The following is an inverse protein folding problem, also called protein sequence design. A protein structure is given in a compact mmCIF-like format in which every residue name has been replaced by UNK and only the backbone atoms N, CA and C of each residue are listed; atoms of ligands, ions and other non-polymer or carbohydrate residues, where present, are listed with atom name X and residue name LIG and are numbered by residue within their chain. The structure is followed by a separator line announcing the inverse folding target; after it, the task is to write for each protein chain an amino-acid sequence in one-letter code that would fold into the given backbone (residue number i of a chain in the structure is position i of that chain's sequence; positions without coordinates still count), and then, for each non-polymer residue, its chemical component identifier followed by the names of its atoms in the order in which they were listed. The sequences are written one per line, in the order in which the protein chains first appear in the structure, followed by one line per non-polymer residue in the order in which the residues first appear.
data_IF_297592972433
#
_entry.id   IF_297592972433
#
_cell.length_a   1.000
_cell.length_b   1.000
_cell.length_c   1.000
_cell.angle_alpha   90.00
_cell.angle_beta   90.00
_cell.angle_gamma   90.00
#
_symmetry.space_group_name_H-M   'P 1'
#
loop_
_entity.id
_entity.type
_entity.pdbx_description
1 polymer ?
#
# COMPACT_ATOMS: atom_id res chain seq x y z
N UNK A 1 3.88 23.26 21.82
CA UNK A 1 3.04 23.68 22.97
C UNK A 1 1.96 21.76 22.79
N UNK A 2 2.49 20.78 23.68
CA UNK A 2 2.10 19.32 23.90
C UNK A 2 0.57 19.55 23.87
N UNK A 3 0.06 19.02 22.91
CA UNK A 3 -1.42 18.79 23.15
C UNK A 3 -1.83 17.54 24.16
N UNK A 4 -2.13 17.47 25.44
CA UNK A 4 -1.87 16.88 26.62
C UNK A 4 -3.21 16.32 26.64
N UNK A 5 -3.96 15.89 25.45
CA UNK A 5 -5.08 14.96 26.31
C UNK A 5 -4.62 13.40 26.51
N UNK A 6 -4.69 13.24 27.60
CA UNK A 6 -3.97 11.83 27.58
C UNK A 6 -4.94 10.53 26.95
N UNK A 7 -6.43 10.53 26.49
CA UNK A 7 -6.58 9.59 25.74
C UNK A 7 -5.87 9.66 24.12
N UNK A 8 -5.60 10.69 23.45
CA UNK A 8 -4.95 11.03 22.64
C UNK A 8 -3.33 10.23 22.41
N UNK A 9 -2.47 10.42 23.53
CA UNK A 9 -1.24 10.05 23.77
C UNK A 9 -1.44 8.59 23.90
N UNK A 10 -2.37 8.01 24.97
CA UNK A 10 -2.56 6.51 24.85
C UNK A 10 -2.49 6.13 23.48
N UNK A 11 -3.60 6.29 22.65
CA UNK A 11 -4.13 5.62 21.33
C UNK A 11 -2.81 5.88 20.46
N UNK A 12 -1.88 6.84 20.36
CA UNK A 12 -0.69 6.99 19.64
C UNK A 12 0.74 6.10 20.54
N UNK A 13 0.67 5.66 21.68
CA UNK A 13 1.51 4.52 22.17
C UNK A 13 0.66 2.89 21.78
N UNK A 14 -0.30 2.93 21.86
CA UNK A 14 -0.87 1.78 21.30
C UNK A 14 -0.82 1.30 19.91
N UNK A 15 -0.80 2.63 19.00
CA UNK A 15 -0.66 2.34 17.53
C UNK A 15 0.77 1.85 16.95
N UNK A 16 1.75 2.32 17.88
CA UNK A 16 3.26 2.38 17.65
C UNK A 16 3.46 0.81 17.96
N UNK A 17 2.99 0.34 19.28
CA UNK A 17 3.16 -1.27 19.57
C UNK A 17 2.98 -2.14 18.90
N UNK A 18 1.29 -1.67 17.90
CA UNK A 18 0.94 -2.48 17.09
C UNK A 18 1.60 -2.54 16.22
N UNK A 19 2.41 -1.25 14.95
CA UNK A 19 3.05 -1.20 14.43
C UNK A 19 4.50 -2.08 14.52
N UNK A 20 4.86 -2.17 15.74
CA UNK A 20 6.15 -2.89 15.76
C UNK A 20 6.08 -4.37 16.18
N UNK A 21 4.75 -5.00 16.47
CA UNK A 21 4.22 -5.98 16.45
C UNK A 21 3.99 -6.39 14.93
N UNK A 22 3.66 -5.45 14.27
CA UNK A 22 2.96 -5.81 12.91
C UNK A 22 4.60 -6.06 12.12
N UNK A 23 5.30 -4.96 12.46
CA UNK A 23 6.52 -5.05 11.19
C UNK A 23 7.46 -6.58 11.63
N UNK A 24 7.56 -7.43 12.99
CA UNK A 24 7.86 -8.37 13.14
C UNK A 24 7.01 -9.63 12.08
N UNK A 25 5.56 -9.63 11.95
CA UNK A 25 4.18 -10.35 11.09
C UNK A 25 4.87 -10.30 9.98
N UNK A 26 5.74 -9.06 8.91
CA UNK A 26 5.87 -8.61 7.80
C UNK A 26 7.02 -9.39 7.06
N UNK A 27 8.06 -9.17 8.32
CA UNK A 27 9.83 -9.94 8.28
C UNK A 27 9.77 -10.98 8.40
N UNK A 28 8.51 -11.68 9.07
CA UNK A 28 8.47 -13.46 9.38
C UNK A 28 7.84 -13.83 8.06
N UNK A 29 6.85 -13.00 7.56
CA UNK A 29 6.07 -13.58 6.40
C UNK A 29 6.66 -13.00 5.05
N UNK A 30 7.85 -12.47 4.75
CA UNK A 30 8.76 -12.54 3.79
C UNK A 30 10.04 -13.28 4.06
N UNK A 31 10.18 -13.78 4.87
CA UNK A 31 11.70 -14.98 5.57
C UNK A 31 10.23 -16.09 4.97
N UNK A 32 9.14 -16.37 5.20
CA UNK A 32 8.29 -17.44 4.76
C UNK A 32 8.56 -18.41 5.54
N UNK A 33 8.32 -17.34 6.79
CA UNK A 33 7.55 -18.38 8.19
C UNK A 33 6.66 -17.73 8.28
N UNK A 34 5.55 -17.27 7.42
CA UNK A 34 4.28 -17.40 7.20
C UNK A 34 3.44 -17.62 8.18
N UNK A 35 3.62 -19.06 8.37
CA UNK A 35 2.32 -19.82 9.53
C UNK A 35 2.43 -19.57 10.80
N UNK A 36 3.77 -19.31 11.26
CA UNK A 36 3.96 -18.12 12.80
C UNK A 36 4.04 -16.89 12.58
N UNK A 37 3.45 -15.66 11.32
CA UNK A 37 3.16 -15.06 11.10
C UNK A 37 1.43 -14.22 11.88
N UNK A 38 1.23 -15.61 10.96
CA UNK A 38 -0.17 -15.65 10.93
C UNK A 38 -0.72 -15.86 12.57
N UNK A 39 0.28 -17.06 12.96
CA UNK A 39 -0.33 -17.45 14.63
C UNK A 39 -0.03 -16.17 15.27
N UNK A 40 0.84 -15.19 15.15
CA UNK A 40 1.30 -13.91 15.67
C UNK A 40 -0.20 -13.47 15.84
N UNK A 41 -0.17 -12.84 14.46
CA UNK A 41 -1.10 -11.86 14.40
C UNK A 41 -3.12 -12.57 14.99
N UNK A 42 -3.20 -13.92 14.48
CA UNK A 42 -4.28 -14.45 15.29
C UNK A 42 -4.65 -14.56 16.65
N UNK A 43 -3.58 -14.40 16.96
CA UNK A 43 -3.29 -15.12 18.62
C UNK A 43 -3.49 -13.74 19.42
N UNK A 44 -3.34 -12.55 18.15
CA UNK A 44 -3.74 -11.18 19.38
C UNK A 44 -5.47 -11.17 19.18
N UNK A 45 -5.91 -10.90 20.14
CA UNK A 45 -7.85 -9.75 20.15
C UNK A 45 -7.62 -8.53 20.61
N UNK A 46 -7.10 -8.01 19.53
CA UNK A 46 -6.81 -5.71 19.28
C UNK A 46 -8.20 -5.83 18.88
N UNK A 47 -9.72 -5.77 18.91
CA UNK A 47 -10.30 -5.38 18.24
C UNK A 47 -10.73 -3.60 17.91
N UNK A 48 -9.83 -3.21 18.60
CA UNK A 48 -9.91 -1.76 18.27
C UNK A 48 -8.32 -0.87 17.76
N UNK A 49 -7.97 -2.19 17.44
CA UNK A 49 -6.51 -1.68 17.15
C UNK A 49 -7.04 -1.95 15.24
N UNK A 50 -6.63 -0.54 14.41
CA UNK A 50 -6.72 -0.56 13.04
C UNK A 50 -5.77 -0.94 12.61
N UNK A 51 -5.23 -1.45 13.05
CA UNK A 51 -3.47 -1.78 11.95
C UNK A 51 -3.82 -3.50 12.34
N UNK A 52 -4.06 -4.03 13.40
CA UNK A 52 -4.19 -5.14 13.48
C UNK A 52 -5.25 -5.65 12.64
N UNK A 53 -6.78 -5.01 12.69
CA UNK A 53 -7.61 -5.46 11.92
C UNK A 53 -7.35 -5.56 10.43
N UNK A 54 -6.40 -4.29 9.69
CA UNK A 54 -6.16 -4.58 8.72
C UNK A 54 -5.42 -5.16 8.23
N UNK A 55 -3.93 -5.69 8.97
CA UNK A 55 -3.11 -7.19 8.88
C UNK A 55 -4.15 -7.96 8.75
N UNK A 56 -5.44 -8.43 9.54
CA UNK A 56 -5.91 -9.46 9.53
C UNK A 56 -7.11 -9.64 8.47
N UNK A 57 -7.25 -8.86 7.74
CA UNK A 57 -8.06 -8.53 6.80
C UNK A 57 -7.27 -8.77 5.45
N UNK A 58 -5.78 -8.08 5.57
CA UNK A 58 -4.91 -8.22 4.22
C UNK A 58 -4.72 -10.17 4.27
N UNK A 59 -4.45 -10.65 5.43
CA UNK A 59 -3.93 -11.85 5.61
C UNK A 59 -5.20 -13.03 4.89
N UNK A 60 -7.01 -12.39 5.56
CA UNK A 60 -7.58 -13.16 4.74
C UNK A 60 -7.83 -12.74 2.92
N UNK A 61 -7.67 -11.62 2.69
CA UNK A 61 -7.23 -11.09 1.35
C UNK A 61 -6.29 -12.02 0.66
N UNK A 62 -5.34 -12.29 1.08
CA UNK A 62 -4.55 -12.99 0.48
C UNK A 62 -4.89 -15.15 0.79
N UNK A 63 -5.67 -15.22 1.56
CA UNK A 63 -6.50 -16.29 1.83
C UNK A 63 -6.84 -16.66 0.41
N UNK A 64 -8.18 -15.32 0.36
CA UNK A 64 -9.20 -15.36 -0.68
C UNK A 64 -8.41 -15.21 -2.26
N UNK A 65 -7.37 -14.40 -2.47
CA UNK A 65 -6.78 -14.49 -3.71
C UNK A 65 -6.40 -15.74 -4.05
N UNK A 66 -5.45 -16.27 -3.36
CA UNK A 66 -4.49 -17.99 -3.36
C UNK A 66 -5.97 -19.12 -3.83
N UNK A 67 -7.61 -18.93 -2.94
CA UNK A 67 -8.09 -19.61 -3.15
C UNK A 67 -9.20 -20.31 -3.75
N UNK A 68 -9.08 -18.51 -4.67
CA UNK A 68 -10.73 -18.01 -5.23
C UNK A 68 -11.98 -18.50 -5.09
N UNK A 69 -12.10 -18.81 -3.45
CA UNK A 69 -13.33 -19.22 -3.16
C UNK A 69 -14.18 -18.05 -2.66
N UNK A 70 -15.52 -18.12 -3.14
CA UNK A 70 -16.29 -16.82 -3.17
C UNK A 70 -16.41 -16.47 -1.31
N UNK A 71 -16.84 -17.71 -0.24
CA UNK A 71 -16.55 -17.90 1.13
C UNK A 71 -15.52 -17.04 1.60
N UNK A 72 -13.97 -17.29 1.04
CA UNK A 72 -13.05 -16.69 1.51
C UNK A 72 -12.74 -15.16 0.91
N UNK A 73 -13.28 -15.28 -0.14
CA UNK A 73 -13.88 -13.81 -0.52
C UNK A 73 -14.77 -12.84 0.12
N UNK A 74 -15.66 -13.64 0.55
CA UNK A 74 -16.73 -13.08 1.44
C UNK A 74 -16.15 -12.67 3.04
N UNK A 75 -15.73 -13.33 3.50
CA UNK A 75 -14.52 -13.58 4.89
C UNK A 75 -13.91 -12.08 4.60
N UNK A 76 -12.98 -11.62 3.56
CA UNK A 76 -12.08 -10.74 3.43
C UNK A 76 -13.00 -9.72 3.44
N UNK A 77 -13.83 -9.24 2.55
CA UNK A 77 -15.11 -8.49 2.84
C UNK A 77 -15.22 -7.76 4.39
N UNK A 78 -15.64 -8.90 4.54
CA UNK A 78 -16.26 -8.60 6.28
C UNK A 78 -15.20 -8.08 6.98
N UNK A 79 -13.57 -8.52 7.02
CA UNK A 79 -12.57 -8.18 7.44
C UNK A 79 -12.42 -7.04 7.25
N UNK A 80 -12.62 -6.44 5.76
CA UNK A 80 -12.26 -5.10 5.86
C UNK A 80 -13.52 -3.93 6.23
N UNK A 81 -14.68 -4.72 6.02
CA UNK A 81 -15.69 -3.61 6.59
C UNK A 81 -15.46 -3.69 8.47
N UNK A 82 -15.42 -4.48 8.84
CA UNK A 82 -14.65 -4.43 10.50
C UNK A 82 -13.09 -3.23 10.29
N UNK A 83 -12.77 -3.60 9.66
CA UNK A 83 -11.28 -2.00 9.27
C UNK A 83 -11.65 -1.18 9.59
N UNK A 84 -12.68 -0.71 8.55
CA UNK A 84 -13.19 0.49 8.09
C UNK A 84 -14.15 0.86 9.26
N UNK A 85 -14.93 0.01 10.11
CA UNK A 85 -15.43 0.49 11.32
C UNK A 85 -14.54 1.09 12.79
N UNK A 86 -13.43 0.38 12.50
CA UNK A 86 -12.42 1.17 13.48
C UNK A 86 -11.68 2.05 12.97
N UNK A 87 -11.52 2.26 11.99
CA UNK A 87 -10.53 3.13 11.46
C UNK A 87 -11.46 4.43 11.44
N UNK A 88 -13.00 4.20 11.00
CA UNK A 88 -13.73 5.54 10.98
C UNK A 88 -13.73 6.14 12.20
N UNK A 89 -14.04 5.34 13.73
CA UNK A 89 -14.08 5.32 14.80
C UNK A 89 -12.68 6.80 15.51
N UNK A 90 -11.40 6.23 14.63
CA UNK A 90 -10.58 7.03 15.12
C UNK A 90 -10.10 8.69 13.92
N UNK A 91 -10.99 8.43 12.96
CA UNK A 91 -10.94 10.02 11.76
C UNK A 91 -11.15 10.84 12.79
N UNK A 92 -10.88 11.83 12.33
CA UNK A 92 -11.47 13.38 12.59
C UNK A 92 -12.58 13.80 12.71
N UNK A 93 -13.82 13.59 13.48
CA UNK A 93 -15.55 13.89 13.38
C UNK A 93 -15.28 15.05 12.47
N UNK A 94 -14.74 15.77 12.47
CA UNK A 94 -14.68 17.13 10.97
C UNK A 94 -14.32 16.76 9.67
N UNK A 95 -14.15 15.59 9.22
CA UNK A 95 -13.62 14.96 8.07
C UNK A 95 -14.97 14.97 7.22
N UNK A 96 -16.67 14.84 7.98
CA UNK A 96 -18.01 14.50 7.77
C UNK A 96 -18.39 15.77 7.30
N UNK A 97 -18.21 16.97 7.88
CA UNK A 97 -19.03 18.14 7.71
C UNK A 97 -18.86 18.76 6.27
N UNK A 98 -17.30 18.03 5.26
CA UNK A 98 -17.61 18.40 4.09
C UNK A 98 -17.91 17.42 3.11
N UNK A 99 -18.54 16.46 3.84
CA UNK A 99 -19.16 14.89 2.70
C UNK A 99 -20.67 15.13 2.99
N UNK A 100 -21.51 15.77 4.02
CA UNK A 100 -22.93 15.35 4.21
C UNK A 100 -23.59 16.12 3.20
N UNK A 101 -22.70 17.25 2.20
CA UNK A 101 -23.88 17.75 1.86
C UNK A 101 -23.90 16.95 0.30
N UNK A 102 -24.77 15.96 0.46
CA UNK A 102 -25.82 15.11 -0.43
C UNK A 102 -27.13 15.06 -0.89
N UNK A 103 -27.65 16.30 0.35
CA UNK A 103 -28.35 17.00 0.05
C UNK A 103 -28.87 17.58 -0.74
N UNK A 104 -28.43 17.60 -2.11
CA UNK A 104 -28.30 18.96 -3.51
C UNK A 104 -27.93 17.70 -4.44
N UNK A 105 -29.48 17.07 -4.54
CA UNK A 105 -29.76 16.56 -5.71
C UNK A 105 -29.63 17.16 -7.31
N UNK A 106 -28.43 17.31 -7.66
CA UNK A 106 -27.96 18.20 -8.95
C UNK A 106 -26.50 18.39 -8.92
N UNK A 107 -25.92 18.31 -7.78
CA UNK A 107 -24.39 18.98 -7.79
C UNK A 107 -23.18 17.62 -6.89
N UNK A 108 -22.59 17.41 -8.46
CA UNK A 108 -22.04 15.70 -8.38
C UNK A 108 -20.68 16.31 -7.60
N UNK A 109 -20.50 17.38 -6.80
CA UNK A 109 -19.23 17.97 -6.37
C UNK A 109 -19.13 17.63 -4.72
N UNK A 110 -18.56 16.36 -4.74
CA UNK A 110 -17.65 15.89 -3.46
C UNK A 110 -16.74 16.87 -3.91
N UNK A 111 -16.55 17.69 -2.44
CA UNK A 111 -15.53 18.17 -2.35
C UNK A 111 -14.19 18.10 -2.46
N UNK A 112 -13.42 18.47 -3.42
CA UNK A 112 -11.81 18.44 -2.96
C UNK A 112 -11.34 18.47 -1.79
N UNK A 113 -10.56 17.70 -0.86
CA UNK A 113 -10.59 17.38 0.15
C UNK A 113 -8.92 17.86 0.14
N UNK A 114 -8.86 19.35 0.32
CA UNK A 114 -7.77 20.27 -0.10
C UNK A 114 -6.87 19.70 1.13
N UNK A 115 -5.10 19.66 0.99
CA UNK A 115 -4.10 19.16 1.74
C UNK A 115 -4.30 20.10 2.92
N UNK A 116 -4.61 21.37 2.99
CA UNK A 116 -4.98 21.92 4.58
C UNK A 116 -5.90 20.90 5.40
N UNK A 117 -6.47 20.04 5.15
CA UNK A 117 -7.91 19.50 5.65
C UNK A 117 -6.78 18.72 6.87
N UNK A 118 -5.46 18.28 6.75
CA UNK A 118 -4.39 17.23 7.11
C UNK A 118 -3.75 17.80 8.12
N UNK A 119 -3.37 19.58 7.74
CA UNK A 119 -2.54 20.08 8.95
C UNK A 119 -2.99 20.04 9.91
N UNK A 120 -4.44 20.13 11.01
CA UNK A 120 -4.56 19.78 12.08
C UNK A 120 -4.94 18.76 12.73
N UNK A 121 -4.56 17.74 11.96
CA UNK A 121 -5.09 16.07 11.73
C UNK A 121 -3.30 15.66 13.17
N UNK A 122 -4.10 14.63 14.23
CA UNK A 122 -3.03 14.14 15.13
C UNK A 122 -2.09 13.07 13.63
N UNK A 123 -1.24 12.39 14.54
CA UNK A 123 -0.53 11.35 13.73
C UNK A 123 -2.10 9.96 13.90
N UNK A 124 -1.96 9.59 14.59
CA UNK A 124 -3.49 8.70 14.71
C UNK A 124 -4.77 9.36 13.40
N UNK A 125 -5.12 10.28 13.41
CA UNK A 125 -6.29 10.36 12.90
C UNK A 125 -5.66 10.48 11.15
N UNK A 126 -4.51 10.67 11.03
CA UNK A 126 -3.80 10.93 9.82
C UNK A 126 -4.05 9.19 9.56
N UNK A 127 -3.49 8.33 9.95
CA UNK A 127 -3.00 7.06 9.69
C UNK A 127 -4.77 6.40 9.46
N UNK A 128 -5.43 7.07 10.14
CA UNK A 128 -6.70 6.59 9.90
C UNK A 128 -7.51 6.83 8.92
N UNK A 129 -7.27 7.82 8.18
CA UNK A 129 -7.63 8.55 7.00
C UNK A 129 -6.92 7.58 6.06
N UNK A 130 -5.64 6.94 6.38
CA UNK A 130 -5.03 6.51 4.99
C UNK A 130 -5.70 4.96 5.09
N UNK A 131 -5.52 4.34 6.24
CA UNK A 131 -5.83 2.45 6.55
C UNK A 131 -7.50 3.03 5.92
N UNK A 132 -8.47 4.19 6.30
CA UNK A 132 -9.79 3.85 5.42
C UNK A 132 -9.87 3.86 4.24
N UNK A 133 -9.15 4.39 3.56
CA UNK A 133 -8.94 4.79 2.31
C UNK A 133 -8.70 3.48 1.38
N UNK A 134 -7.17 3.08 2.24
CA UNK A 134 -7.13 1.72 1.35
C UNK A 134 -7.90 0.39 1.31
N UNK A 135 -8.40 0.09 2.81
CA UNK A 135 -9.49 -0.94 3.42
C UNK A 135 -10.80 -0.57 2.62
N UNK A 136 -10.93 0.88 2.14
CA UNK A 136 -11.87 0.69 0.60
C UNK A 136 -11.86 0.52 -0.64
N UNK A 137 -10.77 0.73 -1.25
CA UNK A 137 -9.88 0.32 -2.33
C UNK A 137 -10.37 -1.19 -2.35
N UNK A 138 -9.61 -2.07 -1.39
CA UNK A 138 -9.24 -3.42 -1.30
C UNK A 138 -11.08 -4.17 -1.07
N UNK A 139 -11.47 -3.38 -0.32
CA UNK A 139 -13.31 -3.98 -0.24
C UNK A 139 -13.79 -3.92 -1.19
N UNK A 140 -13.81 -3.00 -2.26
CA UNK A 140 -14.36 -2.54 -3.38
C UNK A 140 -13.89 -3.81 -4.38
N UNK A 141 -12.52 -3.78 -4.61
CA UNK A 141 -11.78 -4.64 -5.31
C UNK A 141 -12.45 -5.89 -5.09
N UNK A 142 -12.36 -6.66 -4.25
CA UNK A 142 -13.05 -7.99 -3.49
C UNK A 142 -14.51 -7.97 -3.83
N UNK A 143 -15.61 -6.86 -3.87
CA UNK A 143 -16.52 -6.79 -3.68
C UNK A 143 -16.65 -6.97 -5.62
N UNK A 144 -16.05 -6.47 -6.67
CA UNK A 144 -15.94 -6.81 -8.03
C UNK A 144 -15.00 -8.11 -8.77
N UNK A 145 -14.00 -8.74 -7.57
CA UNK A 145 -13.79 -10.14 -7.91
C UNK A 145 -14.91 -11.24 -7.23
N UNK A 146 -15.88 -10.97 -6.37
CA UNK A 146 -17.14 -11.80 -5.42
C UNK A 146 -17.84 -11.79 -6.79
N UNK A 147 -18.58 -10.73 -7.34
CA UNK A 147 -19.49 -10.41 -8.42
C UNK A 147 -19.14 -10.61 -9.99
N UNK A 148 -18.10 -10.89 -10.33
CA UNK A 148 -17.83 -11.02 -11.74
C UNK A 148 -18.24 -10.20 -12.39
N UNK A 149 -18.07 -9.01 -12.12
CA UNK A 149 -19.60 -7.99 -12.89
C UNK A 149 -18.63 -6.58 -12.73
N UNK A 150 -18.52 -6.05 -13.74
CA UNK A 150 -18.07 -4.36 -14.00
C UNK A 150 -19.52 -3.30 -13.34
N UNK A 151 -20.52 -3.85 -13.07
CA UNK A 151 -21.62 -3.16 -12.34
C UNK A 151 -21.20 -3.02 -10.72
N UNK A 152 -20.91 -3.91 -10.50
CA UNK A 152 -20.10 -3.71 -9.23
C UNK A 152 -19.56 -2.56 -8.71
N UNK A 153 -18.82 -2.67 -9.99
CA UNK A 153 -17.38 -1.21 -9.90
C UNK A 153 -18.01 0.09 -10.05
N UNK A 154 -19.66 0.47 -10.80
CA UNK A 154 -19.99 1.45 -10.85
C UNK A 154 -20.91 1.66 -9.33
N UNK A 155 -21.06 0.46 -8.52
CA UNK A 155 -22.12 0.32 -7.56
C UNK A 155 -21.21 1.51 -6.04
N UNK A 156 -20.16 0.78 -6.38
CA UNK A 156 -18.65 0.90 -5.14
C UNK A 156 -17.93 2.45 -5.65
N UNK A 157 -18.23 2.96 -6.56
CA UNK A 157 -18.00 4.55 -7.97
C UNK A 157 -17.46 5.34 -6.59
N UNK A 158 -18.77 5.94 -5.77
CA UNK A 158 -19.04 7.01 -4.72
C UNK A 158 -17.40 6.55 -3.80
N UNK A 159 -17.65 5.47 -3.32
CA UNK A 159 -16.69 4.98 -1.81
C UNK A 159 -15.36 5.10 -2.32
N UNK A 160 -15.15 4.51 -3.85
CA UNK A 160 -13.93 4.67 -4.51
C UNK A 160 -13.11 6.48 -4.33
N UNK A 161 -14.20 6.47 -4.96
CA UNK A 161 -14.19 8.60 -5.10
C UNK A 161 -14.09 9.16 -3.57
N UNK A 162 -14.27 8.85 -2.97
CA UNK A 162 -14.09 9.07 -1.41
C UNK A 162 -13.05 8.97 -1.01
N UNK A 163 -12.08 7.85 -1.33
CA UNK A 163 -10.86 7.19 -1.09
C UNK A 163 -9.84 7.81 -1.69
N UNK A 164 -10.29 8.22 -2.77
CA UNK A 164 -8.96 8.93 -3.72
C UNK A 164 -8.69 10.35 -3.53
N UNK A 165 -9.60 10.94 -2.92
CA UNK A 165 -10.29 12.46 -2.52
C UNK A 165 -8.93 12.82 -1.03
N UNK A 166 -9.24 11.25 -0.37
CA UNK A 166 -8.06 11.20 0.85
C UNK A 166 -6.43 10.74 0.00
N UNK A 167 -6.33 9.98 -0.54
CA UNK A 167 -4.90 9.87 -1.17
C UNK A 167 -4.24 11.28 -1.75
N UNK A 168 -5.29 11.92 -2.18
CA UNK A 168 -4.80 13.09 -3.23
C UNK A 168 -4.30 14.24 -2.25
N UNK A 169 -5.76 14.73 -1.41
CA UNK A 169 -5.58 15.70 0.03
C UNK A 169 -4.27 15.11 0.95
N UNK A 170 -4.04 14.00 1.44
CA UNK A 170 -2.64 13.47 1.91
C UNK A 170 -1.40 13.82 1.08
N UNK A 171 -1.50 13.60 0.13
CA UNK A 171 -0.30 13.69 -1.31
C UNK A 171 0.09 15.56 -1.66
N UNK A 172 -0.65 15.93 -1.32
CA UNK A 172 -0.85 17.41 -1.68
C UNK A 172 -0.38 17.87 -0.22
N UNK A 173 -0.60 17.54 1.04
CA UNK A 173 -0.06 17.76 2.27
C UNK A 173 1.19 17.34 2.23
N UNK A 174 1.80 16.23 2.45
CA UNK A 174 3.08 15.81 2.05
C UNK A 174 3.78 16.57 1.04
N UNK A 175 3.64 17.14 -0.10
CA UNK A 175 4.15 17.81 -1.07
C UNK A 175 4.64 19.31 -0.54
N UNK A 176 3.64 19.70 0.34
CA UNK A 176 3.83 20.68 1.32
C UNK A 176 4.64 21.13 2.50
N UNK A 177 4.71 20.14 2.66
CA UNK A 177 5.22 19.67 3.80
C UNK A 177 7.22 19.45 3.50
N UNK A 178 6.84 18.94 2.28
CA UNK A 178 8.24 18.70 1.76
C UNK A 178 9.15 19.48 1.26
N UNK A 179 8.68 20.92 0.60
CA UNK A 179 8.25 21.64 -0.04
C UNK A 179 8.70 23.09 1.13
N UNK A 180 8.59 23.07 2.63
CA UNK A 180 8.47 23.75 3.37
C UNK A 180 9.98 22.97 3.51
N UNK A 181 10.30 21.82 4.21
CA UNK A 181 11.26 21.38 4.44
C UNK A 181 12.77 21.66 3.64
N UNK A 182 12.56 21.64 2.80
CA UNK A 182 13.64 22.47 1.52
C UNK A 182 13.53 23.91 1.88
N UNK A 183 12.94 24.29 2.34
CA UNK A 183 12.74 25.81 2.35
C UNK A 183 13.28 26.02 3.97
N UNK A 184 13.85 24.72 4.69
CA UNK A 184 14.75 24.74 5.86
C UNK A 184 13.74 25.16 7.20
N UNK A 185 12.14 24.78 7.08
CA UNK A 185 11.24 24.55 7.96
C UNK A 185 11.20 23.32 8.68
N UNK A 186 11.22 23.60 10.34
CA UNK A 186 10.95 22.70 11.62
C UNK A 186 9.45 21.51 10.90
N UNK A 187 10.17 20.17 10.93
CA UNK A 187 8.92 19.32 10.82
C UNK A 187 8.48 18.52 12.10
N UNK A 188 8.80 19.00 13.22
CA UNK A 188 7.90 18.41 14.20
C UNK A 188 6.75 18.18 14.96
N UNK A 189 5.94 19.43 14.14
CA UNK A 189 4.94 19.75 13.98
C UNK A 189 3.99 19.08 13.24
N UNK A 190 4.66 18.08 12.16
CA UNK A 190 3.67 17.79 10.84
C UNK A 190 2.84 16.40 11.17
N UNK A 191 3.54 15.63 12.12
CA UNK A 191 3.50 14.15 13.37
C UNK A 191 2.72 13.23 11.64
N UNK A 192 4.26 13.43 11.22
CA UNK A 192 4.04 12.37 9.76
C UNK A 192 5.27 11.83 10.29
N UNK A 193 5.11 10.03 9.94
CA UNK A 193 6.15 9.17 10.11
C UNK A 193 6.54 7.98 8.52
N UNK A 194 6.70 7.53 9.00
CA UNK A 194 7.39 6.08 7.67
C UNK A 194 6.89 5.69 7.56
N UNK A 195 5.74 5.16 8.23
CA UNK A 195 4.36 4.03 7.81
C UNK A 195 3.22 4.84 7.22
N UNK A 196 3.04 6.31 7.44
CA UNK A 196 2.61 7.04 6.72
C UNK A 196 2.94 7.52 4.88
N UNK A 197 4.17 7.44 5.07
CA UNK A 197 4.97 7.96 3.76
C UNK A 197 4.69 6.84 3.27
N UNK A 198 5.61 5.79 3.77
CA UNK A 198 5.33 4.31 2.86
C UNK A 198 4.00 4.11 2.33
N UNK A 199 2.68 4.02 3.09
CA UNK A 199 1.72 3.77 2.84
C UNK A 199 0.71 4.61 1.94
N UNK A 200 1.27 5.84 2.10
CA UNK A 200 0.65 6.94 0.86
C UNK A 200 1.16 6.65 -0.49
N UNK A 201 2.87 6.14 -0.41
CA UNK A 201 3.71 6.23 -1.46
C UNK A 201 2.48 4.77 -1.97
N UNK A 202 2.83 3.82 -1.87
CA UNK A 202 2.55 2.17 -2.00
C UNK A 202 0.76 2.38 -2.68
N UNK A 203 0.05 3.39 -1.66
CA UNK A 203 -1.78 3.14 -2.10
C UNK A 203 -1.55 4.10 -3.51
N UNK A 204 -0.97 4.96 -3.57
CA UNK A 204 -1.45 6.31 -4.41
C UNK A 204 -0.56 5.63 -6.24
N UNK A 205 0.72 5.01 -5.73
CA UNK A 205 1.44 4.10 -7.00
C UNK A 205 0.81 2.90 -7.70
N UNK A 206 0.13 2.14 -6.34
CA UNK A 206 -0.46 0.92 -6.69
C UNK A 206 -2.00 0.89 -7.55
N UNK A 207 -2.81 2.28 -7.06
CA UNK A 207 -4.03 2.89 -7.30
C UNK A 207 -3.53 3.49 -9.07
N UNK A 208 -2.16 3.97 -9.28
CA UNK A 208 -2.46 4.38 -10.69
C UNK A 208 -2.03 3.16 -11.45
N UNK A 209 -1.29 2.28 -11.74
CA UNK A 209 -0.94 0.76 -11.87
C UNK A 209 -1.65 0.20 -12.32
N UNK A 210 -2.66 -0.36 -10.91
CA UNK A 210 -3.34 -1.28 -11.57
C UNK A 210 -4.70 -0.97 -12.04
N UNK A 211 -5.38 0.46 -11.90
CA UNK A 211 -5.90 0.86 -12.96
C UNK A 211 -5.57 0.87 -14.54
N UNK A 212 -4.33 1.31 -15.03
CA UNK A 212 -3.36 0.97 -16.21
C UNK A 212 -3.93 -0.13 -16.74
N UNK A 213 -4.11 -1.14 -15.68
CA UNK A 213 -4.71 -2.90 -16.42
C UNK A 213 -5.88 -3.32 -16.71
N UNK A 214 -6.59 -2.40 -15.78
CA UNK A 214 -7.73 -2.51 -16.21
C UNK A 214 -8.52 -2.75 -18.19
N UNK A 215 -9.15 -3.16 -18.36
CA UNK A 215 -10.16 -2.82 -19.75
C UNK A 215 -10.05 -1.51 -19.97
N UNK A 216 -10.10 -0.71 -21.08
CA UNK A 216 -10.56 0.45 -21.57
C UNK A 216 -11.45 1.02 -21.06
N UNK A 217 -12.98 0.17 -21.33
CA UNK A 217 -14.02 0.81 -21.06
C UNK A 217 -14.09 0.94 -19.28
N UNK A 218 -13.39 0.19 -18.55
CA UNK A 218 -13.02 0.30 -17.27
C UNK A 218 -12.13 1.88 -16.95
N UNK A 219 -11.01 1.98 -17.41
CA UNK A 219 -10.43 3.26 -17.67
C UNK A 219 -11.28 4.50 -17.72
N UNK A 220 -12.21 4.95 -19.20
CA UNK A 220 -12.91 5.53 -19.60
C UNK A 220 -14.24 5.70 -18.44
N UNK A 221 -14.39 4.75 -17.67
CA UNK A 221 -15.57 5.12 -16.46
C UNK A 221 -14.77 5.45 -15.46
N UNK A 222 -13.96 5.04 -15.07
CA UNK A 222 -13.05 5.82 -13.91
C UNK A 222 -12.67 7.09 -14.01
N UNK A 223 -12.10 7.41 -15.23
CA UNK A 223 -11.55 8.72 -16.05
C UNK A 223 -12.35 9.81 -15.57
N UNK A 224 -13.98 9.15 -15.87
CA UNK A 224 -15.27 10.04 -15.96
C UNK A 224 -15.65 10.27 -15.07
N UNK A 225 -15.65 9.39 -13.92
CA UNK A 225 -15.74 9.97 -12.66
C UNK A 225 -14.60 10.84 -11.70
N UNK A 226 -13.64 10.61 -12.14
CA UNK A 226 -12.66 11.59 -12.28
C UNK A 226 -11.22 11.28 -11.35
N UNK A 227 -11.30 10.16 -11.55
CA UNK A 227 -9.91 8.99 -11.80
C UNK A 227 -8.62 9.25 -13.22
N UNK A 228 -7.85 10.37 -12.34
CA UNK A 228 -6.59 9.67 -13.45
C UNK A 228 -5.60 8.84 -13.18
N UNK A 229 -4.87 7.96 -14.26
CA UNK A 229 -4.65 6.82 -14.05
C UNK A 229 -3.07 7.67 -14.95
N UNK A 230 -2.13 7.26 -14.07
CA UNK A 230 -0.72 7.28 -14.51
C UNK A 230 0.34 6.35 -14.37
N UNK A 231 0.63 5.46 -15.08
CA UNK A 231 1.29 4.19 -14.74
C UNK A 231 3.15 4.40 -14.07
N UNK A 232 3.89 5.78 -15.21
CA UNK A 232 5.19 5.70 -15.18
C UNK A 232 5.40 6.65 -14.25
N UNK A 233 4.45 7.43 -13.55
CA UNK A 233 4.20 8.45 -12.18
C UNK A 233 4.11 7.22 -11.06
N UNK A 234 3.10 6.53 -11.06
CA UNK A 234 3.17 5.25 -10.12
C UNK A 234 4.22 4.57 -10.09
N UNK A 235 4.99 4.12 -10.78
CA UNK A 235 6.39 3.58 -10.78
C UNK A 235 7.40 4.43 -10.49
N UNK A 236 7.56 5.72 -10.89
CA UNK A 236 8.35 6.33 -10.05
C UNK A 236 8.35 6.63 -9.00
N UNK A 237 7.04 6.83 -8.44
CA UNK A 237 6.70 6.97 -7.05
C UNK A 237 6.69 5.72 -6.28
N UNK A 238 6.77 4.67 -6.65
CA UNK A 238 7.26 3.29 -5.70
C UNK A 238 8.85 3.82 -5.72
N UNK A 239 9.69 3.93 -6.37
CA UNK A 239 10.91 3.58 -6.74
C UNK A 239 11.37 4.77 -5.43
N UNK A 240 10.72 5.99 -5.28
CA UNK A 240 10.98 7.38 -4.13
C UNK A 240 11.03 6.38 -2.88
N UNK A 241 10.41 5.57 -2.26
CA UNK A 241 10.23 4.92 -1.64
C UNK A 241 11.55 3.77 -0.77
N UNK A 242 12.40 3.48 -1.97
CA UNK A 242 13.18 2.38 -1.83
C UNK A 242 14.82 3.26 -2.25
N UNK A 243 14.88 4.62 -2.68
CA UNK A 243 15.89 5.32 -3.06
C UNK A 243 16.43 4.46 -4.69
N UNK A 244 15.32 4.25 -5.39
CA UNK A 244 15.64 3.16 -6.74
C UNK A 244 15.84 4.54 -8.32
N UNK A 245 17.06 4.30 -8.84
CA UNK A 245 17.30 5.03 -9.91
C UNK A 245 17.14 3.95 -10.65
N UNK A 246 16.23 3.47 -11.48
CA UNK A 246 15.17 3.42 -12.98
C UNK A 246 16.65 3.27 -14.05
N UNK A 247 17.56 4.28 -13.80
CA UNK A 247 18.80 4.51 -14.78
C UNK A 247 20.12 3.88 -14.49
N UNK A 248 20.10 3.52 -13.14
CA UNK A 248 20.82 3.19 -12.84
C UNK A 248 21.44 1.41 -12.84
N UNK A 249 22.24 0.71 -13.53
CA UNK A 249 22.18 -0.44 -14.22
C UNK A 249 23.21 -0.94 -13.09
N UNK A 250 23.77 -0.38 -12.37
CA UNK A 250 25.12 -1.18 -11.52
C UNK A 250 24.18 -1.78 -10.75
N UNK A 251 25.29 -2.92 -10.18
CA UNK A 251 25.11 -3.93 -9.07
C UNK A 251 25.29 -2.71 -7.82
N UNK A 252 23.84 -2.81 -6.55
CA UNK A 252 24.21 -2.58 -5.70
C UNK A 252 25.37 -2.85 -4.94
N UNK A 253 25.79 -1.85 -4.54
CA UNK A 253 27.30 -1.99 -3.69
C UNK A 253 27.06 -2.01 -2.53
N UNK A 254 27.72 -2.63 -1.36
CA UNK A 254 27.51 -2.25 0.09
C UNK A 254 26.94 -1.13 0.87
N UNK A 255 28.07 -0.57 0.19
CA UNK A 255 27.66 0.81 0.69
C UNK A 255 26.46 0.67 0.63
N UNK A 256 25.64 1.16 -0.83
CA UNK A 256 24.36 1.67 -0.81
C UNK A 256 23.61 0.52 -0.38
N UNK A 257 23.04 -0.35 -0.16
CA UNK A 257 22.95 -1.30 0.74
C UNK A 257 22.62 -0.79 2.38
N UNK A 258 23.40 -0.81 2.06
CA UNK A 258 23.37 -0.21 3.77
C UNK A 258 22.89 1.39 3.73
N UNK A 259 23.32 1.95 2.95
CA UNK A 259 22.45 3.38 3.09
C UNK A 259 20.87 2.61 2.99
N UNK A 260 20.53 2.30 1.83
CA UNK A 260 19.27 1.88 2.20
C UNK A 260 18.39 0.75 3.24
N UNK A 261 19.54 0.10 3.89
CA UNK A 261 19.01 -0.55 5.22
C UNK A 261 18.53 0.46 6.33
N UNK A 262 19.43 1.78 6.26
CA UNK A 262 19.53 2.24 7.57
C UNK A 262 18.68 3.92 7.29
N UNK A 263 17.88 3.92 5.53
CA UNK A 263 17.23 4.74 5.65
C UNK A 263 15.73 4.58 6.32
N UNK A 264 15.18 6.06 6.59
CA UNK A 264 14.04 5.69 7.67
C UNK A 264 12.67 5.16 6.88
N UNK A 265 12.91 5.58 5.69
CA UNK A 265 11.94 4.74 5.18
C UNK A 265 11.83 3.02 5.00
N UNK A 266 12.80 2.95 5.39
CA UNK A 266 12.38 0.97 5.15
C UNK A 266 12.26 0.66 6.49
N UNK A 267 12.13 1.16 7.76
CA UNK A 267 11.19 1.31 8.91
C UNK A 267 9.73 1.31 8.34
N UNK A 268 9.15 1.62 7.55
CA UNK A 268 7.98 1.95 6.78
C UNK A 268 7.03 0.60 6.60
N UNK A 269 6.03 0.31 7.27
CA UNK A 269 5.31 -1.05 6.80
C UNK A 269 5.41 -1.51 5.72
N UNK A 270 4.82 -0.28 4.64
CA UNK A 270 4.78 -1.18 3.05
C UNK A 270 5.74 -0.86 2.26
N UNK A 271 7.04 -0.39 2.93
CA UNK A 271 8.29 -0.50 2.32
C UNK A 271 8.42 -1.66 1.09
N UNK A 272 8.80 -2.62 1.74
CA UNK A 272 8.98 -3.94 0.81
C UNK A 272 7.80 -4.06 0.09
N UNK A 273 6.50 -4.14 -0.06
CA UNK A 273 5.54 -3.94 -0.88
C UNK A 273 5.70 -3.11 -2.17
N UNK A 274 6.59 -1.73 -1.76
CA UNK A 274 6.75 -0.98 -2.86
C UNK A 274 8.41 -1.64 -3.81
N UNK A 275 8.60 -2.53 -3.23
CA UNK A 275 9.90 -2.78 -3.92
C UNK A 275 9.02 -4.10 -4.20
N UNK A 276 8.38 -4.95 -4.17
CA UNK A 276 7.88 -6.12 -4.81
C UNK A 276 6.85 -5.72 -6.01
N UNK A 277 6.19 -4.40 -5.97
CA UNK A 277 5.47 -3.79 -7.00
C UNK A 277 6.17 -3.75 -8.28
N UNK A 278 7.20 -2.55 -7.96
CA UNK A 278 7.81 -3.26 -9.94
C UNK A 278 8.53 -4.49 -10.27
N UNK A 279 8.78 -5.00 -9.07
CA UNK A 279 9.27 -6.69 -9.41
C UNK A 279 8.05 -7.30 -9.86
N UNK A 280 6.99 -7.16 -9.97
CA UNK A 280 5.93 -7.85 -10.57
C UNK A 280 5.53 -7.52 -11.42
N UNK A 281 5.59 -6.29 -11.44
CA UNK A 281 5.41 -5.29 -12.91
C UNK A 281 5.92 -6.23 -13.97
N UNK A 282 7.57 -5.82 -14.32
CA UNK A 282 8.15 -6.16 -14.92
C UNK A 282 8.38 -8.01 -14.73
N UNK A 283 8.60 -8.56 -13.91
CA UNK A 283 8.71 -10.42 -13.97
C UNK A 283 7.18 -11.23 -14.73
N UNK A 284 6.04 -10.30 -13.81
CA UNK A 284 5.04 -11.26 -13.95
C UNK A 284 4.12 -10.54 -14.73
N UNK A 285 3.50 -9.71 -14.81
CA UNK A 285 2.83 -8.61 -15.04
C UNK A 285 2.83 -8.43 -16.78
N UNK A 286 4.27 -8.37 -17.05
CA UNK A 286 4.95 -7.97 -18.59
C UNK A 286 4.52 -9.19 -19.31
N UNK A 287 4.27 -10.47 -18.57
CA UNK A 287 4.31 -12.05 -19.27
C UNK A 287 3.01 -11.97 -20.05
N UNK A 288 1.79 -11.21 -19.71
CA UNK A 288 0.57 -11.38 -20.16
C UNK A 288 -0.01 -10.20 -20.64
N UNK A 289 1.07 -8.87 -20.27
CA UNK A 289 0.02 -7.47 -20.63
C UNK A 289 1.27 -7.16 -21.75
N UNK A 290 0.48 -6.55 -22.95
CA UNK A 290 1.53 -5.73 -23.83
C UNK A 290 1.88 -4.34 -22.94
N UNK A 291 3.32 -4.30 -22.24
CA UNK A 291 3.95 -3.47 -21.83
C UNK A 291 5.01 -2.62 -22.71
N UNK A 292 5.06 -1.18 -22.74
CA UNK A 292 5.96 -0.37 -22.96
C UNK A 292 7.40 -0.28 -22.21
N UNK A 293 8.72 -0.86 -22.50
CA UNK A 293 9.66 -0.48 -21.55
C UNK A 293 9.25 -1.29 -20.36
N UNK A 294 10.18 -2.99 -20.62
CA UNK A 294 9.81 -3.80 -19.77
C UNK A 294 11.98 -3.31 -19.31
N UNK A 295 12.01 -3.68 -17.94
CA UNK A 295 13.14 -3.20 -17.22
C UNK A 295 13.42 -4.49 -16.68
N UNK A 296 14.44 -5.80 -16.43
CA UNK A 296 14.65 -7.14 -16.23
C UNK A 296 15.57 -6.61 -15.23
N UNK A 297 16.39 -5.77 -15.97
CA UNK A 297 17.83 -5.58 -14.34
C UNK A 297 17.17 -5.44 -13.87
N UNK A 298 16.50 -3.73 -13.64
CA UNK A 298 16.12 -3.06 -12.55
C UNK A 298 15.33 -4.15 -11.73
N UNK A 299 14.68 -4.94 -12.17
CA UNK A 299 13.41 -5.99 -11.12
C UNK A 299 14.57 -6.77 -10.46
N UNK A 300 15.67 -6.88 -10.93
CA UNK A 300 16.77 -8.51 -10.46
C UNK A 300 17.80 -7.22 -9.34
N UNK A 301 17.71 -6.13 -9.41
CA UNK A 301 18.47 -5.56 -8.82
C UNK A 301 17.34 -5.02 -7.46
N UNK A 302 16.13 -4.48 -7.71
CA UNK A 302 15.30 -4.70 -6.47
C UNK A 302 15.22 -5.70 -5.56
N UNK A 303 15.15 -7.07 -6.45
CA UNK A 303 14.86 -8.34 -5.99
C UNK A 303 16.41 -8.65 -4.94
N UNK A 304 17.32 -8.46 -5.83
CA UNK A 304 18.86 -9.20 -5.09
C UNK A 304 18.79 -8.10 -3.78
N UNK A 305 18.42 -6.60 -3.53
CA UNK A 305 18.49 -6.20 -2.25
C UNK A 305 17.33 -7.02 -0.94
N UNK A 306 16.24 -7.62 -1.88
CA UNK A 306 15.32 -7.40 -0.94
C UNK A 306 15.30 -9.04 -0.71
N UNK A 307 16.24 -10.17 -1.27
CA UNK A 307 17.08 -11.47 -1.27
C UNK A 307 18.16 -11.09 0.49
N UNK A 308 18.59 -10.37 0.14
CA UNK A 308 20.09 -9.96 0.82
C UNK A 308 19.75 -9.81 2.47
N UNK A 309 18.56 -9.03 2.48
CA UNK A 309 18.39 -8.81 3.74
C UNK A 309 16.65 -10.52 4.35
N UNK A 310 16.25 -10.42 3.23
CA UNK A 310 15.31 -12.01 3.32
C UNK A 310 15.49 -13.19 3.00
N UNK A 311 17.06 -13.45 2.61
CA UNK A 311 17.69 -14.81 2.77
C UNK A 311 17.08 -15.95 2.20
N UNK A 312 15.75 -16.34 3.24
CA UNK A 312 15.22 -17.56 3.48
C UNK A 312 13.40 -17.26 2.75
N UNK A 313 13.74 -15.88 1.90
CA UNK A 313 12.35 -15.85 1.04
C UNK A 313 12.22 -16.65 0.03
N UNK A 314 10.86 -17.63 0.48
CA UNK A 314 10.39 -18.46 -0.88
C UNK A 314 10.18 -17.06 -1.94
N UNK A 315 9.49 -15.89 -1.95
CA UNK A 315 8.82 -15.21 -2.89
C UNK A 315 10.20 -14.65 -3.48
N UNK A 316 11.13 -13.85 -2.89
CA UNK A 316 12.33 -13.30 -3.76
C UNK A 316 13.02 -14.50 -4.36
N UNK A 317 12.91 -15.75 -3.90
CA UNK A 317 14.32 -16.84 -4.37
C UNK A 317 13.16 -17.18 -5.59
N UNK A 318 11.81 -17.12 -5.75
CA UNK A 318 10.65 -17.29 -6.70
C UNK A 318 10.77 -16.62 -7.94
N UNK A 319 10.93 -14.81 -7.66
CA UNK A 319 11.52 -13.91 -8.25
C UNK A 319 12.33 -14.37 -8.89
N UNK A 320 13.52 -14.27 -8.38
CA UNK A 320 14.87 -14.61 -9.05
C UNK A 320 14.77 -16.21 -10.21
N UNK A 321 14.45 -16.94 -9.85
CA UNK A 321 14.17 -18.10 -10.81
C UNK A 321 13.11 -17.67 -11.35
N UNK A 322 12.48 -16.67 -11.26
CA UNK A 322 11.42 -16.05 -12.76
C UNK A 322 12.53 -15.22 -13.64
N UNK A 323 13.34 -14.64 -12.97
CA UNK A 323 14.07 -13.56 -13.15
C UNK A 323 15.00 -14.31 -14.61
N UNK A 324 15.35 -15.39 -14.44
CA UNK A 324 16.51 -16.06 -14.80
C UNK A 324 15.46 -17.06 -16.07
N UNK A 325 14.43 -17.04 -15.49
CA UNK A 325 13.49 -18.20 -16.93
C UNK A 325 13.27 -16.75 -17.51
N UNK A 326 12.67 -15.52 -17.52
CA UNK A 326 12.19 -14.93 -18.49
C UNK A 326 13.42 -14.42 -19.73
N UNK A 327 14.27 -14.55 -18.68
CA UNK A 327 16.25 -14.57 -19.03
C UNK A 327 16.61 -16.15 -20.05
N UNK A 328 16.02 -16.49 -20.40
CA UNK A 328 16.51 -17.96 -21.04
C UNK A 328 17.30 -18.71 -20.76
N UNK A 329 17.52 -18.32 -19.02
CA UNK A 329 18.60 -18.88 -18.39
C UNK A 329 18.21 -20.37 -17.21
N UNK A 330 17.36 -21.63 -18.22
CA UNK A 330 16.45 -22.02 -17.51
C UNK A 330 17.15 -23.20 -16.40
N UNK A 331 18.50 -23.66 -16.79
CA UNK A 331 19.10 -24.39 -16.16
C UNK A 331 19.69 -23.34 -14.68
N UNK A 332 19.85 -22.61 -14.52
CA UNK A 332 19.79 -21.52 -13.45
C UNK A 332 18.43 -21.67 -12.72
N UNK A 333 17.32 -21.08 -13.47
CA UNK A 333 16.29 -20.98 -12.79
C UNK A 333 15.18 -22.87 -12.17
N UNK A 334 15.94 -23.57 -12.82
CA UNK A 334 15.69 -25.23 -12.26
C UNK A 334 16.20 -25.28 -10.83
N UNK A 335 18.15 -24.81 -10.75
CA UNK A 335 17.92 -25.07 -9.69
C UNK A 335 18.02 -24.06 -8.63
N UNK A 336 17.34 -22.81 -8.60
CA UNK A 336 17.28 -22.03 -7.69
C UNK A 336 15.66 -22.56 -7.26
N UNK A 337 14.43 -22.99 -8.53
CA UNK A 337 13.32 -23.55 -7.87
C UNK A 337 13.78 -24.74 -6.42
N UNK A 338 14.24 -25.44 -7.17
CA UNK A 338 14.84 -27.34 -6.74
C UNK A 338 14.78 -26.60 -4.94
N UNK A 339 15.74 -25.30 -4.87
CA UNK A 339 15.97 -24.72 -3.16
C UNK A 339 15.08 -24.16 -2.43
N UNK A 340 13.99 -24.02 -3.15
CA UNK A 340 12.83 -23.37 -2.53
C UNK A 340 11.96 -24.78 -2.06
N UNK A 341 12.17 -24.58 -0.39
CA UNK A 341 11.51 -26.01 0.29
C UNK A 341 10.02 -25.31 0.78
#
# INVERSE_FOLDING_TARGET
MSDANPRKSNREKSMDEDLAELRICIDMFLNSRMNEAIALLRGRHKPESMYYQFGKALEDALRAILSFQPADIETAMKSFDQTLKVANAQRKSSSMVGMDTVKAIGSWVVGTIGGSSFRGMTRVEKHAELVYAEATVLRAGFSVLYHQDFWSLVEESVSLRSAFAIFNGLKTHFDKVEQELKAGGDISEYHIDEHLVTGLIFAAALFNIVISFLPDTIIKLLQFVGFPSDRDWGLALLNTAGLWDPNDTDPDSEVEFQERLLSHTNEGMRRQLCDLAPIAIHLIAASFLPFQHVDYTFAEKINNYNLQKYPESMFFLFLQARHAQVNTRLDEAIAIYETIK
#
